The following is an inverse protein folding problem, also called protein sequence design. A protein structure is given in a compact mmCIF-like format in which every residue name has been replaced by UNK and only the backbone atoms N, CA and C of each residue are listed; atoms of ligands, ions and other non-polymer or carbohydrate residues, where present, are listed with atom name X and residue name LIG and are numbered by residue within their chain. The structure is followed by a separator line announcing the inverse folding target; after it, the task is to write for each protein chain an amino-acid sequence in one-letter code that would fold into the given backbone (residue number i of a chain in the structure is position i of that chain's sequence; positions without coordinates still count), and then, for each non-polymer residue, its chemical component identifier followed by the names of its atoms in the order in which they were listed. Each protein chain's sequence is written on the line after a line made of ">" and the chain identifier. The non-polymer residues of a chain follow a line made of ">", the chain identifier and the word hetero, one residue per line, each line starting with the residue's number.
data_IF_476775219257
#
_entry.id   IF_476775219257
#
_cell.length_a   1.000
_cell.length_b   1.000
_cell.length_c   1.000
_cell.angle_alpha   90.00
_cell.angle_beta   90.00
_cell.angle_gamma   90.00
#
_symmetry.space_group_name_H-M   'P 1'
#
loop_
_entity.id
_entity.type
_entity.pdbx_description
1 polymer ?
#
# COMPACT_ATOMS: atom_id res chain seq x y z
N UNK A 1 22.29 9.17 18.44
CA UNK A 1 23.27 10.98 18.78
C UNK A 1 22.13 11.76 17.76
N UNK A 2 20.97 11.76 18.94
CA UNK A 2 19.96 12.98 18.62
C UNK A 2 20.21 14.24 19.04
N UNK A 3 19.98 15.53 17.59
CA UNK A 3 20.58 16.51 18.00
C UNK A 3 19.31 17.50 19.08
N UNK A 4 19.70 17.21 20.11
CA UNK A 4 19.22 17.87 21.55
C UNK A 4 18.91 19.29 21.34
N UNK A 5 17.35 19.31 20.31
CA UNK A 5 16.52 20.71 20.32
C UNK A 5 16.59 20.75 21.69
N UNK A 6 16.38 22.14 22.39
CA UNK A 6 16.44 22.62 24.13
C UNK A 6 14.59 22.59 24.75
N UNK A 7 14.03 21.54 24.13
CA UNK A 7 12.82 21.20 25.01
C UNK A 7 11.81 20.05 24.61
N UNK A 8 13.40 18.91 25.14
CA UNK A 8 13.35 17.53 25.50
C UNK A 8 12.03 17.43 26.76
N UNK A 9 11.01 17.18 26.69
CA UNK A 9 10.58 16.48 27.99
C UNK A 9 10.75 15.17 28.34
N UNK A 10 11.05 14.70 29.20
CA UNK A 10 11.27 13.29 29.96
C UNK A 10 9.94 12.53 30.41
N UNK A 11 9.37 11.88 30.04
CA UNK A 11 7.90 10.62 30.36
C UNK A 11 9.17 9.29 31.05
N UNK A 12 8.28 9.88 32.88
CA UNK A 12 8.55 9.14 33.57
C UNK A 12 10.09 8.24 34.08
N UNK A 13 10.43 9.10 35.35
CA UNK A 13 11.81 8.56 35.90
C UNK A 13 10.56 7.05 37.09
N UNK A 14 11.65 6.12 36.47
CA UNK A 14 11.10 4.74 37.77
C UNK A 14 12.74 4.22 38.16
N UNK A 15 13.20 4.40 39.50
CA UNK A 15 14.55 3.49 39.47
C UNK A 15 14.75 2.37 39.13
N UNK A 16 16.15 2.41 38.84
CA UNK A 16 17.08 0.93 38.65
C UNK A 16 16.38 -0.14 37.99
N UNK A 17 15.27 -0.45 37.88
CA UNK A 17 14.45 -1.80 37.42
C UNK A 17 14.69 -2.05 36.05
N UNK A 18 15.00 -3.56 35.37
CA UNK A 18 15.04 -4.33 34.52
C UNK A 18 13.81 -3.79 33.36
N UNK A 19 13.14 -3.76 34.33
CA UNK A 19 11.57 -3.52 33.74
C UNK A 19 11.47 -2.44 33.44
N UNK A 20 11.25 -1.28 33.73
CA UNK A 20 11.22 0.03 33.55
C UNK A 20 12.12 0.26 32.43
N UNK A 21 13.59 -0.13 31.93
CA UNK A 21 13.57 -0.05 30.79
C UNK A 21 13.05 -0.75 29.63
N UNK A 22 12.87 -2.10 29.91
CA UNK A 22 11.94 -2.64 28.61
C UNK A 22 10.92 -1.86 28.16
N UNK A 23 10.14 -1.33 29.32
CA UNK A 23 8.79 -0.79 29.38
C UNK A 23 9.24 0.90 28.78
N UNK A 24 10.04 1.45 29.04
CA UNK A 24 10.04 2.86 27.86
C UNK A 24 10.94 2.63 26.45
N UNK A 25 11.62 1.14 26.24
CA UNK A 25 11.89 1.26 25.20
C UNK A 25 10.55 0.15 24.51
N UNK A 26 9.86 -0.40 24.95
CA UNK A 26 8.54 -0.56 24.08
C UNK A 26 7.96 0.84 24.08
N UNK A 27 7.79 1.46 24.72
CA UNK A 27 6.60 3.03 24.71
C UNK A 27 7.69 3.89 24.03
N UNK A 28 8.84 3.59 23.56
CA UNK A 28 9.69 4.41 22.41
C UNK A 28 9.46 3.91 21.11
N UNK A 29 9.18 2.58 20.93
CA UNK A 29 8.95 1.92 20.00
C UNK A 29 7.86 1.76 19.54
N UNK A 30 6.67 1.76 20.39
CA UNK A 30 5.41 1.64 19.99
C UNK A 30 4.84 2.37 18.44
N UNK A 31 4.90 3.63 18.84
CA UNK A 31 4.64 4.03 17.72
C UNK A 31 5.50 4.05 16.52
N UNK A 32 6.33 3.05 15.74
CA UNK A 32 7.07 2.60 14.91
C UNK A 32 6.19 1.86 14.65
N UNK A 33 5.76 0.71 15.07
CA UNK A 33 4.86 -0.65 14.98
C UNK A 33 3.49 0.24 14.53
N UNK A 34 3.05 1.26 14.79
CA UNK A 34 1.79 1.35 14.59
C UNK A 34 2.04 2.33 12.78
N UNK A 35 3.41 2.82 13.00
CA UNK A 35 3.52 3.37 11.52
C UNK A 35 3.91 2.18 10.30
N UNK A 36 4.06 1.56 10.85
CA UNK A 36 4.27 0.06 10.14
C UNK A 36 3.06 -0.67 9.69
N UNK A 37 2.20 -0.32 10.64
CA UNK A 37 0.52 -0.90 10.02
C UNK A 37 -0.07 -0.19 9.21
N UNK A 38 0.08 0.98 9.59
CA UNK A 38 -0.66 2.15 8.44
C UNK A 38 0.37 2.10 7.59
N UNK A 39 1.49 2.13 7.25
CA UNK A 39 2.08 1.71 5.76
C UNK A 39 1.27 0.67 5.06
N UNK A 40 1.20 -0.82 6.15
CA UNK A 40 0.81 -1.86 5.53
C UNK A 40 -0.61 -1.96 4.98
N UNK A 41 -1.37 -0.88 5.25
CA UNK A 41 -2.89 -0.93 5.05
C UNK A 41 -2.83 0.26 3.65
N UNK A 42 -1.86 1.34 3.69
CA UNK A 42 -1.74 2.16 2.71
C UNK A 42 -1.17 1.53 1.62
N UNK A 43 -0.10 0.76 1.65
CA UNK A 43 0.32 -0.34 0.39
C UNK A 43 -0.86 -1.06 0.09
N UNK A 44 -1.69 -1.70 0.39
CA UNK A 44 -2.60 -2.55 0.41
C UNK A 44 -4.02 -1.88 -0.43
N UNK A 45 -4.12 -0.63 -0.17
CA UNK A 45 -5.14 0.38 -0.66
C UNK A 45 -4.65 0.49 -1.88
N UNK A 46 -3.38 1.08 -2.08
CA UNK A 46 -2.29 1.87 -3.13
C UNK A 46 -2.39 0.65 -4.63
N UNK A 47 -2.51 -0.98 -3.76
CA UNK A 47 -2.37 -2.05 -4.74
C UNK A 47 -3.79 -2.40 -5.76
N UNK A 48 -4.47 -1.79 -4.67
CA UNK A 48 -5.63 -2.49 -5.37
C UNK A 48 -6.35 -1.54 -6.09
N UNK A 49 -6.59 -0.25 -5.44
CA UNK A 49 -6.69 1.04 -6.50
C UNK A 49 -5.70 0.78 -7.90
N UNK A 50 -4.72 0.43 -8.02
CA UNK A 50 -3.55 0.18 -9.52
C UNK A 50 -3.90 -1.51 -10.00
N UNK A 51 -4.50 -2.15 -9.25
CA UNK A 51 -5.43 -3.29 -10.10
C UNK A 51 -6.51 -3.05 -10.19
N UNK A 52 -7.32 -2.34 -9.30
CA UNK A 52 -8.73 -1.81 -10.36
C UNK A 52 -8.54 -0.66 -11.72
N UNK A 53 -7.69 0.11 -11.72
CA UNK A 53 -7.43 0.89 -12.51
C UNK A 53 -6.82 -0.26 -13.91
N UNK A 54 -5.92 -0.91 -13.58
CA UNK A 54 -5.18 -1.87 -14.95
C UNK A 54 -6.27 -3.04 -15.18
N UNK A 55 -7.46 -3.78 -14.57
CA UNK A 55 -8.44 -4.33 -14.73
C UNK A 55 -9.25 -3.44 -15.66
N UNK A 56 -9.90 -2.37 -14.79
CA UNK A 56 -10.57 -1.36 -16.08
C UNK A 56 -10.05 -1.16 -17.40
N UNK A 57 -9.38 -1.09 -17.49
CA UNK A 57 -8.39 -0.47 -18.99
C UNK A 57 -8.70 -1.40 -19.53
N UNK A 58 -8.79 -2.75 -19.44
CA UNK A 58 -9.04 -3.76 -19.99
C UNK A 58 -10.50 -4.20 -21.13
N UNK A 59 -11.90 -2.88 -20.90
CA UNK A 59 -12.32 -2.74 -21.25
C UNK A 59 -12.41 -1.73 -22.69
N UNK A 60 -11.24 -1.03 -22.16
CA UNK A 60 -11.45 0.08 -23.08
C UNK A 60 -9.72 -0.05 -23.98
N UNK A 61 -8.68 -0.88 -24.25
CA UNK A 61 -7.99 -1.34 -24.97
C UNK A 61 -7.53 -2.66 -24.92
N UNK A 62 -7.03 -3.26 -26.03
CA UNK A 62 -6.46 -4.75 -26.08
C UNK A 62 -5.18 -4.88 -25.01
N UNK A 63 -5.05 -5.33 -24.47
CA UNK A 63 -3.85 -5.65 -23.50
C UNK A 63 -3.65 -7.02 -23.13
N UNK A 64 -2.23 -7.62 -23.33
CA UNK A 64 -1.76 -8.59 -22.85
C UNK A 64 -2.07 -8.94 -21.32
N UNK A 65 -2.51 -9.96 -20.72
CA UNK A 65 -2.12 -10.81 -19.32
C UNK A 65 -0.79 -10.31 -18.79
N UNK A 66 -0.64 -9.70 -17.37
CA UNK A 66 0.65 -9.81 -16.77
C UNK A 66 0.94 -11.24 -15.92
N UNK A 67 1.80 -12.11 -16.36
CA UNK A 67 2.19 -13.10 -15.76
C UNK A 67 3.27 -13.05 -15.32
N UNK A 68 4.11 -13.90 -14.36
CA UNK A 68 5.41 -14.47 -13.80
C UNK A 68 6.40 -14.78 -14.71
N UNK A 69 5.82 -15.08 -16.09
CA UNK A 69 6.62 -16.30 -16.98
C UNK A 69 5.98 -15.83 -18.32
N UNK A 70 6.05 -14.69 -18.96
CA UNK A 70 5.90 -14.25 -20.48
C UNK A 70 5.12 -15.43 -21.34
N UNK A 71 4.53 -15.53 -22.11
CA UNK A 71 4.77 -16.40 -23.42
C UNK A 71 4.04 -15.46 -24.20
N UNK A 72 4.06 -15.67 -25.63
CA UNK A 72 3.15 -14.75 -26.60
C UNK A 72 3.30 -13.02 -26.36
N UNK A 73 1.87 -12.76 -26.61
CA UNK A 73 2.02 -11.04 -26.13
C UNK A 73 1.55 -10.41 -24.71
N UNK A 74 1.93 -11.70 -23.91
CA UNK A 74 1.91 -11.70 -22.46
C UNK A 74 2.62 -10.71 -21.69
N UNK A 75 2.49 -9.96 -20.64
CA UNK A 75 3.63 -8.92 -19.94
C UNK A 75 4.07 -9.90 -18.94
N UNK A 76 5.61 -9.02 -18.23
CA UNK A 76 5.78 -9.73 -16.93
C UNK A 76 5.25 -8.70 -16.02
N UNK A 77 5.53 -9.70 -14.83
CA UNK A 77 4.93 -8.95 -13.68
C UNK A 77 6.19 -7.98 -13.25
N UNK A 78 5.61 -6.78 -12.64
CA UNK A 78 6.90 -6.00 -12.03
C UNK A 78 7.51 -6.67 -11.03
N UNK A 79 8.58 -6.29 -10.28
CA UNK A 79 9.00 -6.78 -9.24
C UNK A 79 8.62 -6.83 -8.00
N UNK A 80 8.05 -5.80 -7.78
CA UNK A 80 7.29 -5.15 -7.21
C UNK A 80 5.93 -5.56 -7.15
N UNK A 81 4.52 -5.92 -6.59
CA UNK A 81 2.90 -5.91 -6.74
C UNK A 81 2.78 -4.73 -7.46
N UNK A 82 3.10 -3.41 -7.11
CA UNK A 82 2.86 -2.25 -6.60
C UNK A 82 3.51 -1.70 -7.65
N UNK A 83 3.21 -0.63 -9.44
CA UNK A 83 3.52 0.27 -10.35
C UNK A 83 4.75 0.97 -9.13
N UNK A 84 6.14 1.27 -9.72
CA UNK A 84 7.04 1.81 -9.35
C UNK A 84 6.63 3.40 -8.91
N UNK A 85 5.66 3.82 -9.31
CA UNK A 85 5.31 5.04 -9.83
C UNK A 85 4.28 5.43 -8.55
N UNK A 86 3.78 4.64 -7.72
CA UNK A 86 3.43 4.32 -6.54
C UNK A 86 4.45 3.49 -5.09
N UNK A 87 4.77 2.69 -5.64
CA UNK A 87 5.51 2.16 -4.50
C UNK A 87 6.83 2.93 -4.11
N UNK A 88 7.41 3.79 -4.95
CA UNK A 88 8.37 4.35 -4.64
C UNK A 88 8.10 5.93 -3.59
N UNK A 89 7.17 6.71 -4.21
CA UNK A 89 6.79 7.48 -3.19
C UNK A 89 6.65 7.09 -1.72
N UNK A 90 5.52 6.29 -1.79
CA UNK A 90 5.05 5.44 -0.81
C UNK A 90 6.07 4.98 0.23
N UNK A 91 7.31 4.47 0.07
CA UNK A 91 8.57 3.81 0.17
C UNK A 91 9.22 4.73 0.74
N UNK A 92 9.73 6.06 0.02
CA UNK A 92 10.32 7.46 0.84
C UNK A 92 9.64 8.22 2.05
N UNK A 93 8.72 8.16 1.71
CA UNK A 93 7.73 8.70 2.37
C UNK A 93 7.61 8.18 3.98
N UNK A 94 7.14 6.86 3.81
CA UNK A 94 7.42 6.04 5.10
C UNK A 94 8.57 5.51 5.23
N UNK A 95 9.74 5.68 4.91
CA UNK A 95 11.02 6.05 5.08
C UNK A 95 11.83 7.26 5.86
N UNK A 96 11.09 8.25 5.87
CA UNK A 96 11.04 9.50 6.30
C UNK A 96 10.42 9.32 7.16
N UNK A 97 9.24 8.77 7.59
CA UNK A 97 8.10 9.09 8.60
C UNK A 97 9.07 7.88 9.81
N UNK A 98 9.29 6.97 9.82
CA UNK A 98 9.94 6.28 10.75
C UNK A 98 11.23 6.57 10.88
N UNK A 99 12.39 7.55 10.15
CA UNK A 99 12.83 8.67 10.57
C UNK A 99 12.80 9.77 11.58
N UNK A 100 12.14 10.43 11.23
CA UNK A 100 11.51 11.51 11.90
C UNK A 100 10.89 10.89 13.51
N UNK A 101 9.90 10.30 12.78
CA UNK A 101 9.74 8.95 14.73
C UNK A 101 10.66 8.57 15.66
N UNK A 102 12.09 8.51 14.87
CA UNK A 102 13.05 7.77 15.45
C UNK A 102 13.82 9.38 16.39
N UNK A 103 13.44 10.10 15.51
CA UNK A 103 14.25 11.77 16.61
C UNK A 103 12.84 11.96 17.76
N UNK A 104 12.02 11.98 17.39
CA UNK A 104 10.45 12.30 18.19
C UNK A 104 10.68 11.42 19.42
N UNK A 105 10.54 10.44 18.94
CA UNK A 105 10.48 9.28 20.88
C UNK A 105 11.99 8.56 20.37
N UNK A 106 12.58 8.52 21.22
CA UNK A 106 13.90 7.90 21.73
C UNK A 106 14.41 7.72 23.33
N UNK A 107 14.63 6.18 23.23
CA UNK A 107 15.22 5.71 24.79
C UNK A 107 16.43 6.24 25.63
N UNK A 108 16.05 6.98 27.01
CA UNK A 108 17.41 7.97 27.13
C UNK A 108 17.55 6.93 28.49
N UNK A 109 18.89 6.32 28.47
CA UNK A 109 19.54 5.96 30.16
C UNK A 109 20.30 7.18 30.25
N UNK A 110 20.01 7.34 31.70
CA UNK A 110 21.15 7.76 32.37
C UNK A 110 21.83 7.27 33.60
N UNK A 111 23.68 7.50 33.46
CA UNK A 111 24.19 6.45 34.76
C UNK A 111 24.43 7.51 35.18
N UNK A 112 24.55 7.73 36.70
CA UNK A 112 25.21 8.38 38.02
C UNK A 112 26.25 7.52 38.35
N UNK A 113 27.19 8.59 38.25
CA UNK A 113 28.65 7.68 38.46
C UNK A 113 28.73 8.73 39.96
N UNK A 114 29.45 8.42 40.84
CA UNK A 114 30.45 8.87 42.07
C UNK A 114 31.32 9.67 42.07
N UNK A 115 32.10 10.19 43.10
CA UNK A 115 33.30 10.78 42.68
C UNK A 115 34.20 9.84 42.97
N UNK A 116 34.21 8.51 42.86
CA UNK A 116 35.59 7.74 42.66
C UNK A 116 35.08 6.89 41.50
N UNK A 117 34.24 7.07 40.54
CA UNK A 117 33.78 7.15 39.09
C UNK A 117 32.70 5.60 38.98
N UNK A 118 32.33 5.20 40.49
CA UNK A 118 31.68 3.85 40.28
C UNK A 118 29.75 4.19 39.82
N UNK A 119 29.65 3.35 39.22
CA UNK A 119 28.13 3.82 39.03
C UNK A 119 27.27 3.44 40.20
N UNK A 120 26.37 3.81 40.86
CA UNK A 120 25.72 4.57 42.11
C UNK A 120 24.48 3.47 41.42
N UNK A 121 23.53 4.73 40.62
CA UNK A 121 22.51 4.28 40.09
C UNK A 121 22.32 4.70 38.74
N UNK A 122 21.75 4.07 37.96
CA UNK A 122 20.92 4.30 36.94
C UNK A 122 19.12 4.61 36.69
N UNK A 123 19.11 5.43 35.65
CA UNK A 123 17.75 5.91 34.93
C UNK A 123 17.22 5.79 33.93
N UNK A 124 16.23 5.12 33.53
CA UNK A 124 15.72 5.29 32.03
C UNK A 124 14.73 5.97 31.61
N UNK A 125 14.26 6.74 30.75
CA UNK A 125 13.16 7.43 30.36
C UNK A 125 12.73 7.47 28.49
N UNK A 126 11.49 7.59 28.44
CA UNK A 126 11.53 7.83 27.31
C UNK A 126 11.56 9.34 27.16
N UNK A 127 12.41 9.77 25.81
CA UNK A 127 12.60 11.05 25.74
C UNK A 127 11.79 11.53 24.34
N UNK A 128 10.89 12.59 24.57
CA UNK A 128 9.99 13.06 23.43
C UNK A 128 10.50 14.56 23.02
N UNK A 129 11.13 15.12 21.22
CA UNK A 129 11.30 15.92 21.05
C UNK A 129 10.02 16.32 20.22
N UNK A 130 10.07 17.72 20.21
CA UNK A 130 8.58 18.68 20.11
C UNK A 130 8.55 19.09 18.72
N UNK A 131 10.02 19.42 18.65
CA UNK A 131 10.43 20.13 17.24
C UNK A 131 10.95 18.86 16.21
N UNK A 132 10.78 17.79 16.41
CA UNK A 132 10.19 16.70 15.41
C UNK A 132 9.20 15.89 15.27
N UNK A 133 8.09 16.44 16.44
CA UNK A 133 6.97 16.20 16.36
C UNK A 133 6.01 16.82 15.67
N UNK A 134 6.16 18.29 15.24
CA UNK A 134 5.75 19.07 14.88
C UNK A 134 6.15 19.29 13.24
N UNK A 135 7.71 18.25 12.94
CA UNK A 135 7.89 18.26 11.51
C UNK A 135 7.18 17.17 11.30
N UNK A 136 7.18 15.97 11.86
CA UNK A 136 6.39 14.81 11.44
C UNK A 136 4.94 14.72 11.30
N UNK A 137 3.84 15.65 12.14
CA UNK A 137 2.96 15.68 11.98
C UNK A 137 2.61 16.41 10.95
N UNK A 138 3.34 17.13 10.64
CA UNK A 138 3.49 17.98 9.24
C UNK A 138 3.12 17.49 7.84
N UNK A 139 4.28 16.45 7.91
CA UNK A 139 4.87 15.34 6.58
C UNK A 139 3.33 14.68 6.43
N UNK A 140 2.83 13.97 7.98
CA UNK A 140 1.38 13.18 8.17
C UNK A 140 0.24 13.65 7.68
N UNK A 141 0.38 15.24 7.31
CA UNK A 141 -0.80 15.91 7.25
C UNK A 141 -0.67 15.96 5.54
N UNK A 142 0.31 16.40 5.43
CA UNK A 142 0.70 16.38 3.67
C UNK A 142 0.30 15.12 3.27
N UNK A 143 0.39 13.91 3.54
CA UNK A 143 0.02 12.71 3.22
C UNK A 143 -1.26 12.65 3.19
N UNK A 144 -2.15 12.69 3.94
CA UNK A 144 -3.46 12.40 4.24
C UNK A 144 -3.79 13.53 3.72
N UNK A 145 -3.72 14.68 2.87
CA UNK A 145 -4.07 15.31 2.17
C UNK A 145 -3.96 15.14 0.92
N UNK A 146 -2.70 14.43 0.51
CA UNK A 146 -2.82 14.12 -0.82
C UNK A 146 -3.50 13.16 -1.37
N UNK A 147 -4.03 11.40 -0.30
CA UNK A 147 -4.66 10.39 -0.23
C UNK A 147 -6.12 11.03 0.14
N UNK A 148 -6.64 12.18 0.54
CA UNK A 148 -7.92 12.32 0.53
C UNK A 148 -8.08 13.01 -1.10
N UNK A 149 -7.06 14.09 -1.54
CA UNK A 149 -7.15 14.29 -3.24
C UNK A 149 -7.61 13.33 -3.76
N UNK A 150 -6.29 12.18 -3.95
CA UNK A 150 -6.49 10.84 -4.79
C UNK A 150 -7.94 10.11 -4.88
N UNK A 151 -8.29 10.11 -3.29
CA UNK A 151 -9.76 9.05 -3.27
C UNK A 151 -11.05 9.70 -3.65
N UNK A 152 -10.91 11.11 -3.67
CA UNK A 152 -11.75 12.25 -4.48
C UNK A 152 -11.76 11.85 -5.78
N UNK A 153 -10.54 11.29 -6.52
CA UNK A 153 -10.50 11.71 -8.28
C UNK A 153 -11.80 10.33 -8.63
N UNK A 154 -12.24 11.01 -9.42
CA UNK A 154 -13.36 10.16 -10.32
C UNK A 154 -12.80 8.86 -10.76
N UNK A 155 -13.25 7.50 -10.70
CA UNK A 155 -12.54 6.48 -11.30
C UNK A 155 -13.44 5.95 -12.72
N UNK A 156 -14.22 6.13 -13.91
CA UNK A 156 -14.88 5.60 -14.89
C UNK A 156 -14.57 4.23 -14.86
N UNK A 157 -15.89 3.52 -14.29
CA UNK A 157 -15.93 1.82 -14.73
C UNK A 157 -16.59 1.47 -15.80
N UNK A 158 -15.53 0.83 -16.63
CA UNK A 158 -16.15 0.67 -17.82
C UNK A 158 -16.08 -1.23 -17.82
N UNK A 159 -15.60 -1.87 -16.92
CA UNK A 159 -15.63 -3.27 -16.38
C UNK A 159 -16.36 -3.36 -15.08
N UNK A 160 -17.06 -4.22 -14.92
CA UNK A 160 -17.64 -4.86 -13.77
C UNK A 160 -16.36 -4.63 -12.08
N UNK A 161 -15.96 -3.91 -11.41
CA UNK A 161 -15.14 -4.09 -10.37
C UNK A 161 -14.87 -5.82 -10.15
N UNK A 162 -13.94 -6.51 -10.28
CA UNK A 162 -12.95 -7.65 -9.71
C UNK A 162 -12.66 -7.30 -8.77
N UNK A 163 -12.89 -7.10 -7.48
CA UNK A 163 -12.21 -6.65 -6.39
C UNK A 163 -11.45 -7.91 -5.98
N UNK A 164 -10.54 -8.35 -6.66
CA UNK A 164 -9.72 -9.57 -6.65
C UNK A 164 -10.81 -10.74 -6.60
N UNK A 165 -11.91 -10.86 -7.11
CA UNK A 165 -12.93 -11.87 -6.69
C UNK A 165 -12.78 -12.95 -7.69
N UNK A 166 -12.22 -13.86 -7.38
CA UNK A 166 -12.34 -15.10 -8.12
C UNK A 166 -13.01 -15.61 -9.37
N UNK A 167 -14.76 -15.75 -8.63
CA UNK A 167 -15.77 -15.80 -9.36
C UNK A 167 -15.73 -15.12 -10.41
N UNK A 168 -16.06 -13.10 -10.32
CA UNK A 168 -15.94 -12.01 -11.35
C UNK A 168 -15.18 -12.42 -12.65
N UNK A 169 -13.51 -12.85 -11.94
CA UNK A 169 -12.13 -13.01 -12.99
C UNK A 169 -13.00 -14.48 -14.06
N UNK A 170 -13.39 -15.55 -13.49
CA UNK A 170 -13.46 -16.47 -13.72
C UNK A 170 -14.39 -16.31 -14.78
N UNK A 171 -15.78 -15.48 -14.29
CA UNK A 171 -16.96 -15.23 -15.28
C UNK A 171 -16.70 -14.54 -16.22
N UNK A 172 -15.20 -13.12 -16.04
CA UNK A 172 -14.68 -12.57 -16.98
C UNK A 172 -13.79 -13.86 -18.39
N UNK A 173 -13.91 -14.67 -18.09
CA UNK A 173 -12.51 -15.71 -18.26
C UNK A 173 -12.76 -16.78 -19.32
N UNK A 174 -14.54 -16.69 -20.23
CA UNK A 174 -14.70 -17.70 -20.87
C UNK A 174 -15.66 -17.04 -22.22
N UNK A 175 -14.35 -17.02 -23.09
CA UNK A 175 -14.12 -17.00 -24.20
C UNK A 175 -14.79 -17.25 -25.21
N UNK A 176 -14.86 -17.17 -26.70
CA UNK A 176 -15.68 -18.22 -28.07
C UNK A 176 -14.94 -19.63 -27.88
N UNK A 177 -15.20 -20.53 -28.12
CA UNK A 177 -14.89 -21.94 -28.29
C UNK A 177 -13.94 -21.88 -29.31
N UNK A 178 -14.16 -21.19 -30.72
CA UNK A 178 -13.19 -21.08 -31.50
C UNK A 178 -11.91 -19.82 -31.47
N UNK A 179 -12.16 -19.34 -30.27
CA UNK A 179 -10.47 -18.59 -29.72
C UNK A 179 -9.06 -19.56 -29.44
N UNK A 180 -8.75 -19.55 -30.13
CA UNK A 180 -7.25 -20.42 -30.23
C UNK A 180 -6.25 -19.24 -28.42
N UNK A 181 -5.72 -20.32 -27.96
CA UNK A 181 -5.24 -19.59 -26.88
C UNK A 181 -5.12 -18.14 -26.56
N UNK A 182 -6.87 -17.72 -26.24
CA UNK A 182 -6.58 -16.01 -26.04
C UNK A 182 -6.02 -15.45 -24.83
N UNK A 183 -5.93 -16.08 -23.67
CA UNK A 183 -4.67 -15.75 -22.74
C UNK A 183 -3.56 -15.51 -23.00
N UNK A 184 -2.68 -16.37 -24.26
CA UNK A 184 -1.15 -16.09 -24.75
C UNK A 184 -1.58 -14.67 -25.65
N UNK A 185 -2.97 -13.97 -25.93
CA UNK A 185 -2.84 -12.69 -27.22
C UNK A 185 -2.80 -11.43 -25.91
N UNK A 186 -3.55 -10.11 -27.18
CA UNK A 186 -3.92 -9.15 -26.27
C UNK A 186 -5.54 -9.46 -25.82
N UNK A 187 -5.80 -9.60 -24.69
CA UNK A 187 -7.18 -9.46 -24.69
C UNK A 187 -8.20 -7.61 -24.17
N UNK A 188 -9.29 -8.05 -24.91
CA UNK A 188 -10.16 -6.78 -24.54
C UNK A 188 -11.54 -7.17 -24.04
N UNK A 189 -12.05 -6.63 -22.76
CA UNK A 189 -13.23 -6.73 -22.64
C UNK A 189 -14.65 -6.13 -23.52
N UNK A 190 -15.33 -7.08 -23.63
CA UNK A 190 -16.87 -6.77 -24.43
C UNK A 190 -17.69 -7.92 -24.33
N UNK A 191 -18.84 -7.40 -25.38
CA UNK A 191 -19.70 -8.43 -26.29
C UNK A 191 -18.87 -9.32 -27.21
N UNK A 192 -18.55 -10.20 -26.99
CA UNK A 192 -18.27 -11.20 -27.68
C UNK A 192 -19.30 -11.99 -28.82
N UNK A 193 -19.20 -11.75 -30.46
CA UNK A 193 -20.31 -11.76 -30.95
C UNK A 193 -20.13 -13.25 -31.19
N UNK A 194 -21.31 -13.97 -31.60
CA UNK A 194 -21.95 -15.10 -31.95
C UNK A 194 -21.78 -15.89 -30.35
N UNK A 195 -21.30 -15.72 -29.03
CA UNK A 195 -21.89 -16.31 -28.19
C UNK A 195 -23.03 -15.50 -27.36
N UNK A 196 -23.82 -16.67 -27.56
CA UNK A 196 -25.69 -16.08 -26.49
C UNK A 196 -25.24 -17.82 -25.45
N UNK A 197 -25.41 -17.24 -24.34
CA UNK A 197 -25.22 -18.55 -22.83
C UNK A 197 -26.51 -17.82 -22.70
N UNK A 198 -27.92 -19.14 -22.60
CA UNK A 198 -29.27 -18.97 -22.27
C UNK A 198 -29.72 -17.37 -23.01
N UNK A 199 -29.78 -17.76 -23.87
CA UNK A 199 -30.53 -16.81 -24.95
C UNK A 199 -30.44 -15.13 -24.52
N UNK A 200 -29.00 -14.95 -24.16
CA UNK A 200 -28.63 -13.25 -23.82
C UNK A 200 -26.51 -13.28 -24.24
N UNK A 201 -26.91 -12.31 -24.88
CA UNK A 201 -25.11 -11.97 -25.12
C UNK A 201 -24.19 -12.41 -24.36
N UNK A 202 -23.41 -12.97 -24.53
CA UNK A 202 -22.07 -12.97 -23.82
C UNK A 202 -20.99 -11.84 -23.64
N UNK A 203 -21.03 -11.58 -22.19
CA UNK A 203 -19.38 -10.72 -21.66
C UNK A 203 -18.28 -11.21 -22.14
N UNK A 204 -17.09 -11.24 -22.36
CA UNK A 204 -15.59 -11.75 -21.99
C UNK A 204 -14.64 -11.40 -22.51
N UNK A 205 -13.60 -11.36 -21.59
CA UNK A 205 -12.51 -11.29 -22.00
C UNK A 205 -11.68 -11.91 -23.63
N UNK A 206 -11.78 -11.46 -24.61
CA UNK A 206 -11.96 -12.13 -26.00
C UNK A 206 -10.30 -11.63 -26.79
N UNK A 207 -10.16 -11.91 -27.19
CA UNK A 207 -8.86 -11.67 -28.32
C UNK A 207 -8.89 -11.25 -29.80
N UNK A 208 -10.39 -11.59 -29.64
CA UNK A 208 -11.08 -11.06 -31.49
C UNK A 208 -11.67 -9.64 -30.93
N UNK A 209 -12.17 -8.67 -31.59
CA UNK A 209 -13.12 -7.61 -31.76
C UNK A 209 -14.26 -7.82 -31.15
N UNK A 210 -14.15 -6.39 -29.78
CA UNK A 210 -15.73 -6.70 -28.70
C UNK A 210 -15.67 -5.83 -29.09
N UNK A 211 -16.98 -5.49 -29.16
CA UNK A 211 -18.26 -4.15 -28.53
C UNK A 211 -18.39 -4.37 -27.53
N UNK A 212 -18.48 -2.64 -26.89
CA UNK A 212 -18.61 -2.11 -25.96
C UNK A 212 -19.98 -2.76 -25.63
N UNK A 213 -20.79 -3.14 -24.07
CA UNK A 213 -22.02 -3.71 -23.76
C UNK A 213 -22.45 -2.38 -23.66
N UNK A 214 -23.90 -2.42 -23.91
CA UNK A 214 -25.10 -1.11 -24.13
C UNK A 214 -25.70 -1.20 -22.95
N UNK A 215 -26.11 0.36 -22.28
CA UNK A 215 -26.67 0.20 -21.03
C UNK A 215 -28.04 0.08 -20.72
N UNK A 216 -28.19 -1.13 -20.16
CA UNK A 216 -29.80 -1.24 -19.99
C UNK A 216 -30.10 -3.09 -20.73
N UNK A 217 -29.15 -3.52 -21.34
CA UNK A 217 -29.16 -5.02 -21.60
C UNK A 217 -28.69 -5.93 -20.29
N UNK A 218 -29.37 -7.41 -20.60
CA UNK A 218 -28.82 -8.08 -20.10
C UNK A 218 -27.61 -9.15 -20.93
N UNK A 219 -26.75 -9.77 -20.19
CA UNK A 219 -25.31 -10.35 -20.71
C UNK A 219 -24.96 -11.28 -19.68
#
# INVERSE_FOLDING_TARGET
>A
WGSASGGSSFVKSQDGFTKATIWNAWLSNMPQVLLSICYFNLNMLCTYMASSKEWNTLATTPKGLRVTKPLGEQRSTYFLQLPYKWAVPLVVTSGSLHWLLSQAFFLIRIDHYNRDGELVEWTSACGVSFSSLVTYFSVVLVLVCALLVIARLPMFTHLPPADSCSLMISAACHPAPDEVDPHLAKVQWGVVPDMEVKGHEHCSLSSKPVTKPLVGEVY
#
